data_IF_299628929196
#
_entry.id   IF_299628929196
#
_cell.length_a   1.000
_cell.length_b   1.000
_cell.length_c   1.000
_cell.angle_alpha   90.00
_cell.angle_beta   90.00
_cell.angle_gamma   90.00
#
_symmetry.space_group_name_H-M   'P 1'
#
loop_
_entity.id
_entity.type
_entity.pdbx_description
1 polymer ?
#
# COMPACT_ATOMS: atom_id res chain seq x y z
N UNK A 1 -32.75 -4.26 -45.70
CA UNK A 1 -32.93 -2.95 -45.19
C UNK A 1 -32.91 -3.60 -43.61
N UNK A 2 -31.93 -2.97 -43.22
CA UNK A 2 -31.38 -3.51 -41.96
C UNK A 2 -31.62 -2.27 -41.27
N UNK A 3 -32.31 -2.41 -40.22
CA UNK A 3 -33.09 -1.24 -39.18
C UNK A 3 -31.77 -0.82 -38.38
N UNK A 4 -31.17 0.38 -38.51
CA UNK A 4 -30.02 0.96 -37.34
C UNK A 4 -31.12 0.70 -36.04
N UNK A 5 -30.75 0.32 -35.17
CA UNK A 5 -31.28 0.06 -33.88
C UNK A 5 -30.59 1.34 -32.48
N UNK A 6 -30.44 2.68 -32.77
CA UNK A 6 -30.34 3.63 -31.40
C UNK A 6 -30.39 3.26 -30.18
N UNK A 7 -29.04 2.52 -29.52
CA UNK A 7 -29.23 2.28 -28.55
C UNK A 7 -29.42 3.69 -27.60
N UNK A 8 -30.45 3.96 -27.26
CA UNK A 8 -30.89 5.05 -26.18
C UNK A 8 -30.56 4.76 -25.34
N UNK A 9 -29.53 5.10 -24.21
CA UNK A 9 -28.88 5.29 -23.17
C UNK A 9 -29.87 5.82 -22.21
N UNK A 10 -30.59 4.99 -21.68
CA UNK A 10 -31.61 5.35 -20.33
C UNK A 10 -30.66 6.37 -19.45
N UNK A 11 -31.53 7.28 -19.53
CA UNK A 11 -31.02 8.41 -18.45
C UNK A 11 -31.69 8.49 -17.07
N UNK A 12 -31.36 7.77 -15.92
CA UNK A 12 -31.85 8.12 -14.87
C UNK A 12 -31.82 9.34 -14.58
N UNK A 13 -32.29 10.34 -14.37
CA UNK A 13 -32.31 11.89 -13.90
C UNK A 13 -32.80 11.94 -12.26
N UNK A 14 -31.68 12.16 -11.80
CA UNK A 14 -31.56 12.96 -10.44
C UNK A 14 -32.14 13.40 -10.44
N UNK A 15 -33.46 13.94 -9.83
CA UNK A 15 -33.98 15.39 -9.69
C UNK A 15 -32.90 15.97 -8.24
N UNK A 16 -32.36 16.63 -8.08
CA UNK A 16 -31.63 17.39 -7.44
C UNK A 16 -32.83 18.99 -7.73
N UNK A 17 -32.52 19.35 -6.45
CA UNK A 17 -33.27 20.88 -5.95
C UNK A 17 -32.39 21.91 -6.73
N UNK A 18 -32.66 22.69 -7.52
CA UNK A 18 -32.40 23.63 -8.75
C UNK A 18 -31.42 25.20 -7.85
N UNK A 19 -30.30 24.88 -8.05
CA UNK A 19 -29.40 26.18 -8.35
C UNK A 19 -29.24 26.10 -10.20
N UNK A 20 -29.39 26.92 -10.98
CA UNK A 20 -29.75 27.45 -12.16
C UNK A 20 -28.30 27.08 -12.39
N UNK A 21 -27.53 25.80 -12.56
CA UNK A 21 -25.72 25.29 -12.82
C UNK A 21 -25.91 25.21 -14.26
N UNK A 22 -25.79 25.64 -15.20
CA UNK A 22 -24.96 25.76 -16.51
C UNK A 22 -24.78 24.08 -17.14
N UNK A 23 -25.17 23.05 -17.44
CA UNK A 23 -24.68 21.50 -17.65
C UNK A 23 -24.19 21.99 -19.30
N UNK A 24 -23.03 21.29 -19.09
CA UNK A 24 -22.30 21.25 -20.89
C UNK A 24 -21.93 19.26 -21.23
N UNK A 25 -22.14 19.47 -22.38
CA UNK A 25 -21.83 17.74 -22.43
C UNK A 25 -20.35 17.13 -22.56
N UNK A 26 -20.12 16.44 -21.87
CA UNK A 26 -18.97 15.52 -22.12
C UNK A 26 -19.23 14.32 -22.19
N UNK A 27 -18.23 13.83 -23.46
CA UNK A 27 -18.24 12.90 -24.04
C UNK A 27 -16.93 11.48 -23.64
N UNK A 28 -17.32 10.46 -23.49
CA UNK A 28 -16.37 9.04 -23.66
C UNK A 28 -16.90 8.16 -24.21
N UNK A 29 -15.73 7.67 -25.37
CA UNK A 29 -16.08 7.03 -26.01
C UNK A 29 -14.92 6.17 -26.63
N UNK A 30 -15.08 5.21 -27.83
CA UNK A 30 -13.80 4.12 -28.00
C UNK A 30 -14.38 3.18 -28.62
N UNK A 31 -13.46 2.14 -29.00
CA UNK A 31 -13.68 0.80 -29.47
C UNK A 31 -12.46 -0.30 -28.61
N UNK A 32 -13.84 -1.21 -28.14
CA UNK A 32 -12.39 -2.60 -27.87
C UNK A 32 -12.64 -3.83 -28.42
N UNK A 33 -11.89 -4.05 -29.56
CA UNK A 33 -11.93 -4.98 -30.05
C UNK A 33 -11.43 -6.35 -29.80
N UNK A 34 -12.28 -7.75 -29.54
CA UNK A 34 -11.35 -8.64 -29.55
C UNK A 34 -11.65 -9.09 -28.07
N UNK A 35 -12.54 -7.86 -27.04
CA UNK A 35 -12.72 -8.20 -25.51
C UNK A 35 -13.24 -9.30 -24.90
N UNK A 36 -14.16 -9.96 -25.86
CA UNK A 36 -15.02 -11.01 -25.24
C UNK A 36 -16.31 -10.12 -24.65
N UNK A 37 -16.57 -9.01 -24.34
CA UNK A 37 -17.34 -8.27 -23.45
C UNK A 37 -18.73 -7.75 -24.01
N UNK A 38 -19.64 -7.82 -23.52
CA UNK A 38 -20.80 -7.75 -24.47
C UNK A 38 -21.50 -5.79 -24.10
N UNK A 39 -21.07 -5.91 -23.06
CA UNK A 39 -21.36 -4.61 -22.10
C UNK A 39 -20.37 -3.76 -21.33
N UNK A 40 -20.28 -2.55 -21.20
CA UNK A 40 -20.08 -1.77 -20.17
C UNK A 40 -20.13 -0.91 -19.01
N UNK A 41 -19.62 -0.79 -17.81
CA UNK A 41 -20.65 -0.02 -17.04
C UNK A 41 -19.56 1.33 -16.66
N UNK A 42 -20.19 2.27 -16.86
CA UNK A 42 -19.63 3.86 -16.35
C UNK A 42 -20.07 3.83 -14.93
N UNK A 43 -18.96 3.64 -13.97
CA UNK A 43 -19.56 4.30 -12.52
C UNK A 43 -18.55 5.68 -12.41
N UNK A 44 -19.11 6.91 -11.26
CA UNK A 44 -17.95 7.78 -10.83
C UNK A 44 -18.09 7.27 -9.32
N UNK A 45 -16.43 7.55 -9.13
CA UNK A 45 -16.30 7.12 -7.69
C UNK A 45 -16.03 8.31 -6.94
N UNK A 46 -17.10 7.27 -5.59
CA UNK A 46 -16.72 8.70 -4.76
C UNK A 46 -16.07 9.29 -4.01
N UNK A 47 -15.72 10.58 -3.55
CA UNK A 47 -14.60 11.56 -3.30
C UNK A 47 -13.50 10.71 -2.32
N UNK A 48 -13.90 9.73 -1.49
CA UNK A 48 -12.92 9.13 -0.69
C UNK A 48 -12.83 7.77 -1.24
N UNK A 49 -13.25 7.17 -3.00
CA UNK A 49 -13.21 6.33 -3.41
C UNK A 49 -13.80 4.93 -2.51
N UNK A 50 -14.44 5.04 -1.56
CA UNK A 50 -15.26 3.79 -1.16
C UNK A 50 -16.01 3.19 -1.57
N UNK A 51 -17.05 3.70 -2.77
CA UNK A 51 -17.90 2.76 -3.09
C UNK A 51 -18.24 4.01 -5.24
N UNK A 52 -18.43 3.18 -5.81
CA UNK A 52 -18.99 4.02 -6.75
C UNK A 52 -20.28 3.89 -7.21
N UNK A 53 -20.59 5.08 -7.81
CA UNK A 53 -22.07 5.18 -8.16
C UNK A 53 -22.21 4.44 -9.87
N UNK A 54 -23.46 3.95 -9.95
CA UNK A 54 -23.19 3.26 -11.63
C UNK A 54 -24.41 4.94 -12.10
N UNK A 55 -23.43 5.31 -13.08
CA UNK A 55 -23.74 6.35 -14.22
C UNK A 55 -24.77 6.17 -15.09
N UNK A 56 -23.94 5.21 -16.19
CA UNK A 56 -24.31 4.62 -17.33
C UNK A 56 -23.72 2.89 -17.79
N UNK A 57 -24.80 2.54 -18.76
CA UNK A 57 -24.09 1.07 -18.93
C UNK A 57 -24.26 1.29 -20.77
N UNK A 58 -22.82 0.80 -21.33
CA UNK A 58 -23.49 0.77 -22.79
C UNK A 58 -22.99 -0.95 -22.97
N UNK A 59 -23.78 -1.23 -24.51
CA UNK A 59 -23.98 -2.17 -24.90
C UNK A 59 -22.55 -1.93 -26.40
N UNK A 60 -21.55 -2.58 -26.46
CA UNK A 60 -20.65 -2.96 -27.18
C UNK A 60 -21.48 -3.27 -28.94
N UNK A 61 -21.10 -2.56 -29.55
CA UNK A 61 -21.58 -2.63 -31.11
C UNK A 61 -20.93 -3.79 -31.79
N UNK A 62 -20.94 -4.46 -32.96
CA UNK A 62 -20.25 -5.49 -33.09
C UNK A 62 -19.04 -5.27 -33.79
N UNK A 63 -18.40 -3.66 -33.91
CA UNK A 63 -16.75 -3.80 -34.20
C UNK A 63 -16.19 -3.19 -32.41
N UNK A 64 -16.96 -3.43 -32.13
CA UNK A 64 -16.23 -2.89 -30.65
C UNK A 64 -16.81 -1.75 -29.88
N UNK A 65 -17.45 -0.26 -30.98
CA UNK A 65 -17.30 0.55 -30.20
C UNK A 65 -18.85 0.83 -29.54
N UNK A 66 -18.61 1.63 -28.46
CA UNK A 66 -18.62 2.59 -27.68
C UNK A 66 -19.43 3.77 -27.39
N UNK A 67 -20.30 4.18 -26.70
CA UNK A 67 -20.33 6.22 -26.28
C UNK A 67 -20.94 6.31 -25.15
N UNK A 68 -20.71 7.01 -24.49
CA UNK A 68 -21.60 7.61 -23.10
C UNK A 68 -21.22 9.64 -23.23
N UNK A 69 -22.38 9.62 -22.79
CA UNK A 69 -22.72 11.32 -23.07
C UNK A 69 -23.25 11.41 -21.88
N UNK A 70 -22.60 12.53 -21.15
CA UNK A 70 -22.92 12.92 -19.28
C UNK A 70 -23.24 14.52 -19.68
N UNK A 71 -23.88 15.13 -18.97
CA UNK A 71 -24.42 16.29 -18.77
C UNK A 71 -23.66 16.66 -17.16
N UNK A 72 -22.44 17.23 -17.29
CA UNK A 72 -21.51 17.54 -16.35
C UNK A 72 -22.03 19.23 -15.83
N UNK A 73 -22.21 19.53 -14.94
CA UNK A 73 -22.20 21.22 -14.17
C UNK A 73 -20.59 22.05 -15.04
N UNK A 74 -20.82 23.27 -15.65
CA UNK A 74 -19.73 23.88 -16.36
C UNK A 74 -18.46 23.77 -15.47
N UNK A 75 -19.07 24.24 -14.33
CA UNK A 75 -18.01 24.68 -13.00
C UNK A 75 -17.62 23.55 -12.03
N UNK A 76 -18.02 22.44 -12.73
CA UNK A 76 -17.94 20.87 -11.49
C UNK A 76 -15.60 20.85 -11.41
N UNK A 77 -15.63 20.69 -10.61
CA UNK A 77 -14.29 20.01 -10.73
C UNK A 77 -14.10 18.72 -11.43
N UNK A 78 -13.18 18.01 -11.39
CA UNK A 78 -13.02 17.03 -12.43
C UNK A 78 -12.89 15.99 -11.51
N UNK A 79 -13.52 14.63 -11.63
CA UNK A 79 -14.08 13.83 -10.69
C UNK A 79 -13.04 12.34 -11.60
N UNK A 80 -13.18 11.42 -10.61
CA UNK A 80 -12.40 10.00 -11.16
C UNK A 80 -14.09 9.05 -11.94
N UNK A 81 -13.81 8.64 -12.95
CA UNK A 81 -14.56 7.67 -13.41
C UNK A 81 -14.10 6.88 -13.72
N UNK A 82 -14.61 4.78 -13.50
CA UNK A 82 -14.22 3.63 -14.05
C UNK A 82 -15.24 3.07 -15.11
N UNK A 83 -14.50 2.53 -16.14
CA UNK A 83 -15.39 1.90 -17.20
C UNK A 83 -14.68 -0.03 -16.25
N UNK A 84 -16.01 -0.47 -16.04
CA UNK A 84 -16.10 -2.12 -15.71
C UNK A 84 -16.48 -3.15 -16.57
N UNK A 85 -16.27 -4.50 -16.65
CA UNK A 85 -17.25 -4.99 -17.16
C UNK A 85 -18.03 -6.07 -16.34
N UNK A 86 -19.06 -6.53 -17.17
CA UNK A 86 -19.73 -7.59 -15.99
C UNK A 86 -19.20 -8.81 -15.56
N UNK A 87 -17.70 -9.49 -16.32
CA UNK A 87 -16.96 -10.30 -16.00
C UNK A 87 -15.92 -10.13 -14.88
N UNK A 88 -15.90 -9.24 -14.56
CA UNK A 88 -14.62 -8.42 -13.55
C UNK A 88 -13.77 -8.09 -14.57
N UNK A 89 -12.56 -8.15 -13.39
CA UNK A 89 -10.96 -7.78 -14.20
C UNK A 89 -10.66 -6.36 -13.71
N UNK A 90 -9.30 -5.78 -13.76
CA UNK A 90 -9.27 -4.25 -13.64
C UNK A 90 -10.09 -3.13 -14.02
N UNK A 91 -10.47 -2.17 -13.68
CA UNK A 91 -11.56 -1.08 -14.31
C UNK A 91 -10.20 -0.19 -14.80
N UNK A 92 -10.77 0.30 -15.93
CA UNK A 92 -10.17 1.56 -16.67
C UNK A 92 -10.60 2.68 -16.08
N UNK A 93 -10.07 3.62 -15.01
CA UNK A 93 -9.89 4.66 -14.28
C UNK A 93 -9.49 5.82 -15.20
N UNK A 94 -10.60 6.69 -15.66
CA UNK A 94 -10.66 8.24 -15.91
C UNK A 94 -10.54 9.55 -15.10
N UNK A 95 -10.13 10.84 -15.59
CA UNK A 95 -10.45 11.46 -14.56
C UNK A 95 -11.16 12.51 -16.22
N UNK A 96 -12.37 12.64 -15.71
CA UNK A 96 -13.23 13.81 -16.32
C UNK A 96 -13.58 14.95 -16.03
N UNK A 97 -13.59 15.52 -16.87
CA UNK A 97 -13.80 17.17 -16.74
C UNK A 97 -14.63 18.08 -17.29
N UNK A 98 -15.91 18.71 -17.03
CA UNK A 98 -16.46 19.40 -17.80
C UNK A 98 -16.02 19.95 -19.28
N UNK A 99 -16.77 19.66 -20.27
CA UNK A 99 -16.30 19.82 -22.00
C UNK A 99 -15.37 18.53 -22.37
N UNK A 100 -15.01 17.51 -21.73
CA UNK A 100 -14.04 16.62 -22.22
C UNK A 100 -14.54 15.76 -23.32
N UNK A 101 -13.84 15.60 -24.33
CA UNK A 101 -14.15 14.18 -25.22
C UNK A 101 -13.06 13.14 -25.65
N UNK A 102 -13.02 12.19 -24.29
CA UNK A 102 -11.96 11.49 -24.43
C UNK A 102 -12.39 10.05 -25.35
N UNK A 103 -11.13 9.50 -25.90
CA UNK A 103 -11.35 8.42 -26.72
C UNK A 103 -10.79 7.44 -25.97
N UNK A 104 -10.98 6.28 -26.15
CA UNK A 104 -10.68 5.16 -25.50
C UNK A 104 -10.27 4.12 -26.96
N UNK A 105 -9.27 3.82 -26.89
CA UNK A 105 -9.29 2.29 -27.70
C UNK A 105 -8.31 1.23 -26.58
N UNK A 106 -9.03 0.17 -27.11
CA UNK A 106 -8.25 -1.61 -26.78
C UNK A 106 -8.59 -2.74 -27.62
N UNK A 107 -7.07 -3.57 -27.29
CA UNK A 107 -7.76 -4.83 -28.30
C UNK A 107 -7.20 -6.01 -27.33
N UNK A 108 -8.25 -7.19 -27.28
CA UNK A 108 -7.84 -8.16 -25.94
C UNK A 108 -8.32 -7.50 -25.07
N UNK A 109 -7.48 -7.79 -23.79
CA UNK A 109 -7.55 -7.46 -22.87
C UNK A 109 -7.69 -6.08 -22.42
N UNK A 110 -9.34 -5.41 -21.87
CA UNK A 110 -9.00 -3.82 -22.19
C UNK A 110 -8.29 -3.17 -21.06
N UNK A 111 -7.49 -3.77 -20.08
CA UNK A 111 -6.94 -3.14 -18.62
C UNK A 111 -5.74 -3.53 -19.32
N UNK A 112 -5.19 -4.12 -20.32
CA UNK A 112 -3.93 -4.45 -20.49
C UNK A 112 -2.98 -3.49 -21.85
N UNK A 113 -4.16 -3.25 -22.47
CA UNK A 113 -3.72 -2.35 -23.86
C UNK A 113 -4.70 -1.36 -24.15
N UNK A 114 -5.16 -0.28 -23.37
CA UNK A 114 -5.69 0.49 -23.84
C UNK A 114 -5.10 1.56 -23.61
N UNK A 115 -5.50 2.82 -24.66
CA UNK A 115 -5.14 3.80 -24.40
C UNK A 115 -6.18 5.06 -24.53
N UNK A 116 -5.82 6.45 -24.42
CA UNK A 116 -6.80 6.96 -23.90
C UNK A 116 -5.84 8.19 -24.43
N UNK A 117 -6.74 9.06 -25.13
CA UNK A 117 -7.09 10.56 -25.88
C UNK A 117 -8.21 11.62 -25.21
N UNK A 118 -7.90 12.89 -25.44
CA UNK A 118 -9.29 13.64 -24.91
C UNK A 118 -8.85 14.18 -23.64
N UNK A 119 -7.67 13.42 -23.06
CA UNK A 119 -8.23 14.19 -21.19
C UNK A 119 -6.59 13.70 -20.93
N UNK A 120 -5.70 14.61 -20.33
CA UNK A 120 -3.97 14.49 -19.98
C UNK A 120 -4.39 13.62 -19.10
N UNK A 121 -5.17 13.58 -18.00
CA UNK A 121 -5.19 13.15 -16.71
C UNK A 121 -5.18 11.67 -17.12
N UNK A 122 -6.25 11.44 -17.41
CA UNK A 122 -6.73 10.25 -17.72
C UNK A 122 -5.62 9.08 -18.54
N UNK A 123 -4.51 10.25 -19.67
CA UNK A 123 -3.24 9.95 -20.43
C UNK A 123 -2.27 9.15 -19.34
N UNK A 124 -2.06 10.28 -18.28
CA UNK A 124 -0.94 9.69 -17.33
C UNK A 124 -1.50 8.68 -16.43
N UNK A 125 -2.58 8.17 -16.11
CA UNK A 125 -3.18 7.12 -15.16
C UNK A 125 -2.89 5.88 -16.28
N UNK A 126 -2.82 6.08 -17.28
CA UNK A 126 -3.01 5.16 -18.53
C UNK A 126 -1.76 5.06 -18.45
N UNK A 127 -0.59 5.75 -18.64
CA UNK A 127 0.65 5.78 -18.42
C UNK A 127 1.37 4.71 -17.36
N UNK A 128 0.44 5.47 -15.64
CA UNK A 128 1.26 4.35 -14.74
C UNK A 128 0.68 2.95 -14.56
N UNK A 129 -0.54 3.30 -14.94
CA UNK A 129 -0.87 1.76 -14.57
C UNK A 129 -0.43 0.97 -15.88
N UNK A 130 -0.39 1.03 -16.63
CA UNK A 130 0.66 0.06 -17.82
C UNK A 130 2.18 -0.24 -16.96
N UNK A 131 3.11 1.14 -16.64
CA UNK A 131 4.27 0.48 -15.95
C UNK A 131 3.97 -0.63 -14.19
N UNK A 132 3.18 -0.02 -13.56
CA UNK A 132 2.78 -0.51 -12.17
C UNK A 132 2.72 -1.48 -11.69
N UNK A 133 1.17 -1.73 -12.57
CA UNK A 133 0.73 -3.18 -13.05
C UNK A 133 1.63 -4.38 -13.88
N UNK A 134 2.36 -3.98 -14.80
CA UNK A 134 3.24 -4.65 -15.09
C UNK A 134 3.78 -5.33 -13.92
N UNK A 135 4.34 -4.60 -13.06
CA UNK A 135 5.49 -4.91 -12.38
C UNK A 135 4.21 -5.66 -10.93
N UNK A 136 3.14 -5.11 -11.07
CA UNK A 136 2.03 -6.09 -9.93
C UNK A 136 1.90 -7.54 -10.46
N UNK A 137 1.49 -7.90 -12.16
CA UNK A 137 1.16 -8.90 -12.45
C UNK A 137 2.64 -9.92 -11.93
N UNK A 138 3.62 -9.36 -12.41
CA UNK A 138 4.81 -10.70 -12.20
C UNK A 138 4.79 -10.43 -10.50
N UNK A 139 4.79 -10.10 -9.57
CA UNK A 139 4.37 -9.89 -7.96
C UNK A 139 3.26 -11.06 -7.82
N UNK A 140 2.37 -11.09 -8.31
CA UNK A 140 1.21 -11.74 -7.83
C UNK A 140 1.16 -13.55 -8.28
N UNK A 141 2.17 -13.21 -9.74
CA UNK A 141 2.59 -14.56 -10.28
C UNK A 141 3.92 -15.82 -9.06
N UNK A 142 4.62 -14.73 -8.97
CA UNK A 142 5.32 -14.71 -7.54
C UNK A 142 4.82 -15.27 -6.38
N UNK A 143 3.65 -14.48 -6.07
CA UNK A 143 2.91 -14.48 -5.00
C UNK A 143 2.25 -15.99 -4.66
N UNK A 144 1.53 -16.40 -5.59
CA UNK A 144 0.86 -17.65 -5.77
C UNK A 144 2.01 -18.48 -5.97
N UNK A 145 3.46 -18.48 -6.32
CA UNK A 145 4.52 -19.69 -5.84
C UNK A 145 4.94 -19.40 -4.20
N UNK A 146 4.95 -18.82 -3.94
CA UNK A 146 5.05 -18.14 -2.27
C UNK A 146 4.62 -19.82 -1.27
N UNK A 147 3.29 -20.44 -1.65
CA UNK A 147 2.53 -21.03 -1.20
C UNK A 147 4.25 -22.17 -1.27
N UNK A 148 4.71 -22.66 -1.92
CA UNK A 148 5.29 -23.31 -2.16
C UNK A 148 6.50 -23.49 -1.41
N UNK A 149 7.06 -22.50 -0.52
CA UNK A 149 7.86 -22.25 0.53
C UNK A 149 9.65 -22.49 -0.36
N UNK A 150 9.92 -21.50 -1.12
CA UNK A 150 11.15 -21.64 -1.86
C UNK A 150 11.31 -20.31 -1.20
N UNK A 151 13.00 -20.22 -0.54
CA UNK A 151 13.74 -18.61 -0.29
C UNK A 151 13.98 -18.01 -1.00
N UNK A 152 14.11 -18.42 -2.62
CA UNK A 152 14.44 -17.69 -3.99
C UNK A 152 12.91 -16.76 -4.21
N UNK A 153 11.58 -17.24 -3.81
CA UNK A 153 10.53 -16.96 -3.85
C UNK A 153 9.77 -15.37 -3.51
N UNK A 154 10.63 -15.38 -2.00
CA UNK A 154 10.22 -14.15 -0.84
C UNK A 154 11.05 -13.46 -1.35
N UNK A 155 12.68 -13.58 -1.56
CA UNK A 155 13.51 -12.53 -2.09
C UNK A 155 12.98 -11.70 -3.83
N UNK A 156 12.29 -12.34 -4.04
CA UNK A 156 12.03 -12.33 -5.79
C UNK A 156 10.45 -11.17 -5.47
N UNK A 157 9.88 -11.59 -4.68
CA UNK A 157 8.54 -10.66 -4.41
C UNK A 157 9.04 -9.73 -3.29
N UNK A 158 10.13 -9.66 -2.58
CA UNK A 158 10.62 -8.32 -1.83
C UNK A 158 11.07 -7.36 -3.02
N UNK A 159 12.01 -7.99 -3.94
CA UNK A 159 12.47 -7.03 -4.92
C UNK A 159 11.12 -6.53 -5.99
N UNK A 160 10.15 -7.39 -6.96
CA UNK A 160 8.77 -6.46 -6.97
C UNK A 160 8.03 -5.82 -6.33
N UNK A 161 8.05 -6.03 -4.76
CA UNK A 161 7.25 -4.97 -4.21
C UNK A 161 8.31 -3.75 -3.99
N UNK A 162 9.44 -3.67 -3.73
CA UNK A 162 10.28 -2.64 -4.07
C UNK A 162 10.46 -2.22 -5.09
N UNK A 163 10.02 -2.77 -6.28
CA UNK A 163 10.13 -2.11 -7.37
C UNK A 163 8.77 -1.26 -7.62
N UNK A 164 7.58 -2.12 -7.38
CA UNK A 164 6.20 -1.47 -7.68
C UNK A 164 6.26 -0.04 -6.92
N UNK A 165 6.54 -0.05 -5.40
CA UNK A 165 6.56 1.58 -4.67
C UNK A 165 7.39 2.02 -5.12
N UNK A 166 8.68 2.27 -5.77
CA UNK A 166 9.35 3.06 -6.46
C UNK A 166 9.05 3.23 -7.56
N UNK A 167 8.23 2.57 -8.43
CA UNK A 167 7.39 3.05 -9.64
C UNK A 167 6.36 4.00 -9.27
N UNK A 168 5.85 3.88 -8.03
CA UNK A 168 4.71 4.37 -8.09
C UNK A 168 4.87 5.90 -7.21
N UNK A 169 6.12 6.13 -6.34
CA UNK A 169 6.79 7.13 -5.94
C UNK A 169 7.25 7.98 -6.53
N UNK A 170 8.11 7.26 -7.61
CA UNK A 170 8.41 8.00 -8.78
C UNK A 170 7.48 8.73 -9.56
N UNK A 171 6.56 7.62 -10.22
CA UNK A 171 5.20 8.82 -11.11
C UNK A 171 4.75 10.36 -9.94
N UNK A 172 4.80 9.78 -8.89
CA UNK A 172 4.00 10.75 -8.09
C UNK A 172 4.61 11.93 -7.65
N UNK A 173 5.82 11.25 -7.55
CA UNK A 173 7.06 12.95 -7.23
C UNK A 173 7.15 13.31 -8.65
N UNK A 174 7.31 12.66 -9.81
CA UNK A 174 7.07 13.53 -11.66
C UNK A 174 5.98 14.40 -11.42
N UNK A 175 4.83 14.33 -10.78
CA UNK A 175 3.47 14.40 -11.29
C UNK A 175 2.75 15.45 -10.02
N UNK A 176 3.15 15.84 -8.91
CA UNK A 176 2.69 16.43 -7.36
C UNK A 176 1.34 16.95 -7.94
N UNK A 177 1.00 17.81 -8.93
CA UNK A 177 -0.19 18.42 -9.33
C UNK A 177 -1.15 17.79 -10.46
N UNK A 178 -1.06 16.58 -10.21
CA UNK A 178 -2.17 15.62 -10.93
C UNK A 178 -3.23 15.17 -10.49
N UNK A 179 -3.92 15.14 -10.66
CA UNK A 179 -5.15 13.72 -9.73
C UNK A 179 -4.73 12.49 -10.62
N UNK A 180 -4.19 12.12 -11.54
CA UNK A 180 -3.15 10.89 -11.86
C UNK A 180 -2.16 10.26 -10.74
N UNK A 181 -1.86 11.13 -10.34
CA UNK A 181 -0.70 11.12 -9.05
C UNK A 181 -1.61 10.95 -7.92
N UNK A 182 -2.75 11.58 -7.11
CA UNK A 182 -3.82 11.16 -6.46
C UNK A 182 -4.42 9.49 -6.71
N UNK A 183 -4.77 9.40 -7.97
CA UNK A 183 -5.23 8.21 -8.07
C UNK A 183 -3.73 6.58 -7.85
N UNK A 184 -2.83 7.40 -8.03
CA UNK A 184 -1.69 6.54 -8.12
C UNK A 184 -1.11 6.09 -6.66
N UNK A 185 -1.52 7.06 -5.65
CA UNK A 185 -1.03 7.04 -4.15
C UNK A 185 -2.45 5.93 -3.43
N UNK A 186 -3.38 5.97 -4.26
CA UNK A 186 -4.35 4.96 -3.84
C UNK A 186 -4.07 3.32 -3.99
N UNK A 187 -2.49 3.03 -4.27
CA UNK A 187 -2.54 1.45 -4.75
C UNK A 187 -1.80 1.01 -3.72
N UNK A 188 -2.10 0.00 -3.08
CA UNK A 188 -1.01 -0.39 -2.04
C UNK A 188 -1.12 -2.02 -1.88
N UNK A 189 -0.43 -2.86 -3.25
CA UNK A 189 -0.57 -3.89 -3.77
C UNK A 189 0.75 -4.11 -3.22
N UNK A 190 1.80 -3.69 -3.08
CA UNK A 190 3.00 -3.90 -2.96
C UNK A 190 3.58 -3.55 -1.34
N UNK A 191 2.43 -3.30 -0.78
CA UNK A 191 2.39 -3.19 0.95
C UNK A 191 2.36 -4.60 1.48
N UNK A 192 1.40 -5.26 0.95
CA UNK A 192 1.33 -6.32 1.77
C UNK A 192 2.27 -7.18 2.05
N UNK A 193 3.73 -7.11 1.13
CA UNK A 193 5.00 -7.84 0.80
C UNK A 193 6.13 -6.88 1.33
N UNK A 194 5.92 -5.43 1.97
CA UNK A 194 7.08 -5.36 2.53
C UNK A 194 6.41 -3.53 3.64
N UNK A 195 6.46 -4.13 5.03
CA UNK A 195 5.90 -3.43 5.44
C UNK A 195 6.80 -1.62 5.70
N UNK A 196 6.07 -0.92 6.07
CA UNK A 196 6.25 0.66 6.29
C UNK A 196 7.53 0.34 7.13
N UNK A 197 8.61 0.24 6.93
CA UNK A 197 9.85 0.53 7.49
C UNK A 197 10.29 2.01 7.72
N UNK A 198 9.77 2.73 7.33
CA UNK A 198 10.01 4.70 8.04
C UNK A 198 8.55 4.73 8.91
N UNK A 199 7.78 4.23 9.15
CA UNK A 199 6.48 4.71 9.96
C UNK A 199 5.93 5.86 9.27
N UNK A 200 5.77 5.71 8.41
CA UNK A 200 4.65 6.87 7.35
C UNK A 200 5.59 8.32 7.07
N UNK A 201 7.31 8.15 7.53
CA UNK A 201 7.84 9.43 7.14
C UNK A 201 8.54 10.20 5.81
N UNK A 202 8.84 8.96 5.16
CA UNK A 202 8.68 9.28 3.92
C UNK A 202 7.35 9.70 2.98
N UNK A 203 6.28 8.72 3.28
CA UNK A 203 4.92 8.81 2.61
C UNK A 203 4.57 10.31 2.91
N UNK A 204 4.71 10.48 4.00
CA UNK A 204 3.98 11.78 4.65
C UNK A 204 4.52 13.12 3.31
N UNK A 205 5.68 12.96 3.56
CA UNK A 205 6.08 13.89 2.43
C UNK A 205 5.45 13.83 1.18
N UNK A 206 5.37 12.68 0.40
CA UNK A 206 4.78 12.99 -0.96
C UNK A 206 3.27 13.22 -0.86
N UNK A 207 2.81 12.75 0.19
CA UNK A 207 1.35 13.36 0.01
C UNK A 207 0.89 14.95 0.43
N UNK A 208 2.11 15.56 1.10
CA UNK A 208 2.42 17.31 1.57
C UNK A 208 2.30 17.91 0.19
N UNK A 209 3.21 17.29 -0.50
CA UNK A 209 3.83 17.75 -2.28
C UNK A 209 2.49 17.45 -3.12
N UNK A 210 1.78 16.31 -2.76
CA UNK A 210 0.57 16.19 -3.92
C UNK A 210 -0.33 17.03 -2.97
N UNK A 211 -0.51 17.47 -1.79
CA UNK A 211 -1.86 18.21 -1.32
C UNK A 211 -1.51 19.77 -2.01
N UNK A 212 -0.53 20.02 -2.12
CA UNK A 212 0.10 21.79 -2.28
C UNK A 212 -0.03 21.85 -3.99
N UNK A 213 0.43 20.87 -4.64
CA UNK A 213 0.08 20.45 -6.12
C UNK A 213 -1.03 20.50 -6.61
N UNK A 214 -2.11 19.82 -5.62
CA UNK A 214 -2.92 19.92 -6.90
C UNK A 214 -4.25 21.22 -5.84
N UNK A 215 -4.20 21.33 -4.53
CA UNK A 215 -4.53 22.65 -3.86
C UNK A 215 -4.19 23.85 -4.99
N UNK A 216 -2.77 24.20 -5.91
CA UNK A 216 -2.40 24.54 -6.89
C UNK A 216 -3.40 24.94 -8.01
N UNK A 217 -3.45 23.73 -8.42
CA UNK A 217 -3.88 23.73 -9.90
C UNK A 217 -5.57 22.91 -9.79
N UNK A 218 -6.27 22.45 -9.05
CA UNK A 218 -7.25 22.22 -8.57
C UNK A 218 -7.96 22.56 -7.49
N UNK A 219 -8.37 24.09 -7.27
CA UNK A 219 -8.44 24.96 -5.74
C UNK A 219 -9.75 24.45 -4.89
N UNK A 220 -10.50 23.63 -5.87
CA UNK A 220 -11.98 23.31 -5.23
C UNK A 220 -12.42 21.89 -5.38
N UNK A 221 -11.02 20.99 -5.73
CA UNK A 221 -11.17 19.79 -5.76
C UNK A 221 -11.25 19.32 -4.76
N UNK A 222 -12.13 18.25 -4.22
CA UNK A 222 -12.77 17.39 -3.31
C UNK A 222 -11.95 16.79 -2.85
N UNK A 223 -10.83 16.25 -3.69
CA UNK A 223 -9.71 15.72 -3.14
C UNK A 223 -8.49 16.12 -2.21
N UNK A 224 -9.09 17.52 -1.96
CA UNK A 224 -8.04 18.54 -1.17
C UNK A 224 -7.81 17.91 0.41
N UNK A 225 -9.12 17.75 0.95
CA UNK A 225 -10.23 17.38 2.11
C UNK A 225 -9.40 16.21 2.54
N UNK A 226 -9.88 15.56 1.23
CA UNK A 226 -9.45 13.59 1.43
C UNK A 226 -8.28 13.67 2.12
N UNK A 227 -6.88 14.46 1.40
CA UNK A 227 -5.37 14.68 1.18
C UNK A 227 -4.91 14.99 2.46
N UNK A 228 -5.41 16.15 3.49
CA UNK A 228 -5.46 16.91 4.31
C UNK A 228 -5.81 15.88 5.40
N UNK A 229 -6.88 14.74 5.30
CA UNK A 229 -7.15 13.93 6.32
C UNK A 229 -6.30 13.15 6.60
N UNK A 230 -5.64 12.50 5.13
CA UNK A 230 -4.56 11.41 5.69
C UNK A 230 -3.53 11.97 5.98
N UNK A 231 -3.09 13.38 5.22
CA UNK A 231 -2.13 13.17 6.26
C UNK A 231 -1.92 14.03 8.01
N UNK A 232 -3.24 14.15 8.05
CA UNK A 232 -2.96 14.50 9.91
C UNK A 232 -3.79 12.55 10.29
N UNK A 233 -4.09 12.13 9.71
CA UNK A 233 -3.92 10.78 10.34
C UNK A 233 -2.57 10.28 10.60
N UNK A 234 -1.76 10.41 9.45
CA UNK A 234 -0.01 10.02 9.15
C UNK A 234 0.24 10.90 10.66
N UNK A 235 0.15 11.90 10.15
CA UNK A 235 1.06 13.18 11.39
C UNK A 235 0.43 12.30 12.86
N UNK A 236 -0.82 12.10 13.04
CA UNK A 236 -1.12 11.45 14.52
C UNK A 236 -0.50 10.10 14.82
N UNK A 237 -0.62 9.47 14.18
CA UNK A 237 0.31 7.99 14.08
C UNK A 237 1.61 7.98 14.48
N UNK A 238 2.46 9.18 14.03
CA UNK A 238 3.68 9.66 14.18
C UNK A 238 4.27 9.80 15.22
N UNK A 239 3.38 11.13 15.53
CA UNK A 239 3.11 11.14 17.12
C UNK A 239 2.69 10.08 17.86
N UNK A 240 1.95 9.48 17.62
CA UNK A 240 1.60 8.43 19.30
C UNK A 240 2.82 7.81 18.85
N UNK A 241 3.76 7.49 18.23
CA UNK A 241 5.16 6.74 17.72
C UNK A 241 5.94 6.92 18.52
N UNK A 242 6.48 8.65 18.58
CA UNK A 242 7.26 9.27 19.14
C UNK A 242 6.92 9.51 20.65
N UNK A 243 5.81 9.70 20.83
CA UNK A 243 5.33 9.40 22.27
C UNK A 243 5.16 8.58 22.81
N UNK A 244 5.29 7.27 22.44
CA UNK A 244 5.53 6.09 23.49
C UNK A 244 7.05 5.68 24.02
N UNK A 245 6.89 7.33 24.80
CA UNK A 245 8.23 7.14 25.92
C UNK A 245 7.24 5.91 27.21
N UNK A 246 7.83 4.51 26.66
CA UNK A 246 7.33 3.64 28.15
C UNK A 246 8.36 3.49 29.05
N UNK A 247 7.79 4.24 30.53
CA UNK A 247 8.69 4.43 31.46
C UNK A 247 9.14 2.83 32.43
N UNK A 248 8.40 2.11 31.59
CA UNK A 248 8.77 0.47 32.17
C UNK A 248 8.28 -0.17 31.28
N UNK A 249 9.28 -1.16 30.83
CA UNK A 249 8.49 -2.30 30.03
C UNK A 249 7.80 -3.82 30.98
N UNK A 250 6.96 -4.50 30.37
CA UNK A 250 6.49 -5.31 31.14
C UNK A 250 7.76 -6.00 31.49
N UNK A 251 7.75 -6.98 32.63
CA UNK A 251 9.13 -8.31 32.38
C UNK A 251 8.44 -9.47 32.02
N UNK A 252 9.00 -10.02 31.16
CA UNK A 252 8.75 -11.59 30.82
C UNK A 252 9.64 -12.51 31.05
N UNK A 253 9.35 -13.79 31.37
CA UNK A 253 10.21 -14.78 31.13
C UNK A 253 9.85 -15.82 30.40
N UNK A 254 10.66 -16.29 29.05
CA UNK A 254 10.54 -17.16 27.97
C UNK A 254 11.53 -18.23 28.39
N UNK A 255 11.12 -19.75 27.27
CA UNK A 255 11.83 -20.35 27.26
C UNK A 255 12.60 -20.79 26.07
N UNK A 256 14.31 -21.00 25.85
CA UNK A 256 15.25 -20.85 24.72
C UNK A 256 15.17 -22.23 24.57
N UNK A 257 15.47 -22.73 22.92
CA UNK A 257 15.90 -24.25 22.63
C UNK A 257 16.27 -25.36 23.70
N UNK A 258 16.91 -25.00 24.74
CA UNK A 258 17.38 -25.68 25.43
C UNK A 258 16.63 -25.78 26.83
N UNK A 259 15.31 -25.75 26.97
CA UNK A 259 14.06 -25.34 27.87
C UNK A 259 15.10 -24.49 28.76
N UNK A 260 16.13 -23.47 29.00
CA UNK A 260 16.76 -22.45 29.72
C UNK A 260 15.32 -21.20 29.90
N UNK A 261 15.39 -20.68 30.98
CA UNK A 261 14.22 -19.87 31.24
C UNK A 261 15.45 -18.60 31.43
N UNK A 262 14.58 -17.69 30.54
CA UNK A 262 15.26 -16.08 30.33
C UNK A 262 14.26 -15.41 30.48
N UNK A 263 15.12 -14.43 31.50
CA UNK A 263 13.92 -13.55 32.15
C UNK A 263 14.40 -11.92 31.81
N UNK A 264 13.56 -11.16 30.99
CA UNK A 264 13.88 -9.79 30.48
C UNK A 264 14.65 -8.70 31.13
N UNK A 265 14.25 -8.82 32.66
CA UNK A 265 14.71 -7.83 34.00
C UNK A 265 16.24 -8.12 34.06
N UNK A 266 16.48 -9.81 33.66
CA UNK A 266 18.23 -10.08 33.67
C UNK A 266 18.84 -9.11 33.08
N UNK A 267 18.78 -8.62 32.22
CA UNK A 267 18.99 -7.83 30.82
C UNK A 267 19.24 -5.62 31.54
N UNK A 268 18.90 -5.93 32.39
CA UNK A 268 19.15 -4.29 33.02
C UNK A 268 20.57 -3.71 33.18
N UNK A 269 20.32 -2.79 32.85
CA UNK A 269 21.70 -1.72 32.82
C UNK A 269 22.70 -2.16 31.08
N UNK A 270 22.03 -3.16 30.30
CA UNK A 270 22.22 -3.56 28.39
C UNK A 270 20.95 -2.29 28.03
N UNK A 271 21.75 -2.45 26.89
CA UNK A 271 21.15 -1.67 25.13
C UNK A 271 20.04 -3.37 25.39
N UNK A 272 19.12 -3.21 25.02
CA UNK A 272 18.36 -4.80 24.75
C UNK A 272 16.93 -4.49 23.39
N UNK A 273 17.67 -5.14 22.05
CA UNK A 273 16.64 -5.00 21.72
C UNK A 273 16.09 -6.13 21.78
N UNK A 274 14.39 -5.59 22.26
CA UNK A 274 13.08 -6.35 22.28
C UNK A 274 12.54 -6.71 20.65
N UNK A 275 13.13 -8.10 20.26
CA UNK A 275 12.61 -8.32 18.57
C UNK A 275 11.69 -9.18 18.61
N UNK A 276 10.51 -9.08 17.96
CA UNK A 276 9.46 -9.77 17.82
C UNK A 276 9.41 -10.72 16.09
N UNK A 277 9.12 -11.48 16.26
CA UNK A 277 9.63 -12.36 14.43
C UNK A 277 8.85 -13.38 14.23
N UNK A 278 8.81 -14.08 13.26
CA UNK A 278 8.15 -15.14 13.19
C UNK A 278 8.77 -15.52 11.59
N UNK A 279 9.22 -17.05 11.11
CA UNK A 279 10.11 -17.71 10.53
C UNK A 279 8.89 -17.84 9.13
N UNK A 280 7.77 -17.41 9.39
CA UNK A 280 7.12 -17.01 7.56
C UNK A 280 7.20 -15.98 7.05
N UNK A 281 8.46 -14.83 7.92
CA UNK A 281 8.25 -13.91 7.03
C UNK A 281 9.71 -13.65 6.55
N UNK A 282 10.01 -13.36 5.27
CA UNK A 282 11.00 -13.00 3.96
C UNK A 282 12.05 -11.87 5.27
N UNK A 283 11.64 -10.61 5.71
CA UNK A 283 11.55 -9.63 6.14
C UNK A 283 12.39 -10.27 7.66
N UNK A 284 11.72 -10.60 8.32
CA UNK A 284 12.30 -11.29 9.70
C UNK A 284 13.89 -12.27 9.08
N UNK A 285 13.66 -12.89 8.27
CA UNK A 285 15.02 -14.20 7.82
C UNK A 285 16.04 -12.62 7.59
N UNK A 286 15.60 -11.92 6.72
CA UNK A 286 16.82 -10.94 6.17
C UNK A 286 17.34 -9.65 7.02
N UNK A 287 16.39 -9.41 8.28
CA UNK A 287 16.51 -8.43 9.26
C UNK A 287 18.03 -9.00 10.46
N UNK A 288 17.13 -10.47 10.53
CA UNK A 288 18.24 -11.83 11.40
C UNK A 288 19.75 -11.74 10.80
N UNK A 289 19.84 -11.79 9.47
CA UNK A 289 20.95 -11.51 8.69
C UNK A 289 21.67 -10.54 9.05
N UNK A 290 21.18 -9.42 8.82
CA UNK A 290 22.43 -7.98 9.68
C UNK A 290 22.19 -7.88 10.69
N UNK A 291 21.15 -8.29 11.38
CA UNK A 291 21.52 -8.13 12.67
C UNK A 291 22.87 -8.97 13.77
N UNK A 292 22.67 -9.80 13.14
CA UNK A 292 24.11 -10.37 13.10
C UNK A 292 25.52 -9.49 13.26
N UNK A 293 25.75 -8.48 12.49
CA UNK A 293 26.30 -8.09 12.22
C UNK A 293 26.30 -6.84 13.24
N UNK A 294 25.71 -6.07 13.86
CA UNK A 294 25.16 -5.41 14.91
C UNK A 294 25.37 -5.49 15.71
N UNK A 295 25.07 -7.09 16.27
CA UNK A 295 25.10 -8.05 17.58
C UNK A 295 26.57 -8.00 17.85
N UNK A 296 27.73 -8.68 16.57
CA UNK A 296 28.69 -9.11 17.05
C UNK A 296 29.84 -7.54 17.07
N UNK A 297 29.28 -6.50 16.63
CA UNK A 297 29.99 -5.37 17.08
C UNK A 297 29.60 -4.16 18.37
N UNK A 298 28.62 -4.95 18.96
CA UNK A 298 28.22 -3.82 19.80
C UNK A 298 28.03 -4.43 21.28
N UNK A 299 27.89 -6.22 21.11
CA UNK A 299 27.81 -6.52 21.86
C UNK A 299 28.67 -6.89 23.13
N UNK A 300 30.05 -6.82 22.71
CA UNK A 300 31.19 -6.40 23.92
C UNK A 300 30.64 -4.96 24.67
N UNK A 301 29.77 -3.88 24.16
CA UNK A 301 29.89 -2.58 24.79
C UNK A 301 28.58 -2.43 25.76
N UNK A 302 27.95 -4.24 25.66
CA UNK A 302 26.84 -3.93 26.24
C UNK A 302 25.74 -4.17 25.23
N UNK A 303 25.47 -3.75 23.96
CA UNK A 303 24.17 -4.59 23.42
C UNK A 303 23.57 -6.33 23.61
N UNK A 304 22.22 -6.49 23.69
CA UNK A 304 21.81 -7.96 24.00
C UNK A 304 20.79 -7.49 22.50
N UNK A 305 20.15 -8.75 22.26
CA UNK A 305 19.14 -8.92 21.64
C UNK A 305 18.27 -10.27 22.32
N UNK A 306 16.81 -9.48 22.84
CA UNK A 306 15.90 -10.42 23.36
C UNK A 306 14.73 -10.69 22.32
N UNK A 307 15.24 -12.19 21.19
CA UNK A 307 14.36 -12.36 20.42
C UNK A 307 13.28 -13.37 20.37
N UNK A 308 12.08 -13.07 20.32
CA UNK A 308 11.08 -13.93 20.89
C UNK A 308 10.46 -14.07 18.97
N UNK A 309 10.20 -15.28 19.14
CA UNK A 309 9.45 -16.03 18.30
C UNK A 309 7.90 -15.76 18.02
N UNK A 310 6.95 -15.71 17.32
CA UNK A 310 5.85 -15.90 16.87
C UNK A 310 4.90 -17.01 16.72
N UNK A 311 5.68 -18.49 16.23
CA UNK A 311 5.64 -19.23 15.49
C UNK A 311 5.22 -20.50 16.50
N UNK A 312 3.72 -21.16 15.98
CA UNK A 312 3.15 -22.06 16.71
C UNK A 312 3.81 -23.38 16.67
N UNK A 313 5.11 -23.71 15.80
CA UNK A 313 5.75 -24.88 15.60
C UNK A 313 6.98 -24.95 16.61
N UNK A 314 6.63 -24.87 17.70
CA UNK A 314 8.83 -24.93 18.50
C UNK A 314 9.37 -25.69 17.72
N UNK A 315 9.16 -26.88 17.41
CA UNK A 315 10.03 -27.97 16.64
C UNK A 315 11.10 -27.25 15.75
N UNK A 316 10.03 -26.82 14.60
CA UNK A 316 10.38 -26.16 13.82
C UNK A 316 11.15 -25.23 14.11
N UNK A 317 10.78 -24.03 14.74
CA UNK A 317 11.56 -22.76 15.77
C UNK A 317 12.72 -23.25 15.96
N UNK A 318 13.06 -24.43 16.44
CA UNK A 318 13.94 -25.17 17.68
C UNK A 318 14.90 -25.35 16.23
N UNK A 319 14.64 -26.13 15.25
CA UNK A 319 15.12 -26.11 13.73
C UNK A 319 16.04 -25.11 13.58
N UNK A 320 15.48 -24.24 12.98
CA UNK A 320 15.88 -23.19 12.02
C UNK A 320 16.85 -22.54 13.34
N UNK A 321 16.41 -22.22 14.11
CA UNK A 321 17.64 -21.06 15.44
C UNK A 321 19.15 -22.10 15.46
N UNK A 322 18.74 -23.41 15.58
CA UNK A 322 20.09 -23.78 15.66
C UNK A 322 20.61 -24.15 14.25
N UNK A 323 20.25 -23.44 13.23
CA UNK A 323 20.97 -23.65 11.72
C UNK A 323 21.61 -22.41 11.76
N UNK A 324 20.37 -21.53 11.92
CA UNK A 324 20.40 -19.73 11.57
C UNK A 324 21.86 -19.34 12.68
N UNK A 325 22.51 -20.00 13.80
CA UNK A 325 23.29 -19.91 14.79
C UNK A 325 23.31 -18.35 15.19
N UNK A 326 21.82 -17.78 15.94
CA UNK A 326 21.67 -17.20 16.65
C UNK A 326 22.66 -16.62 17.61
N UNK A 327 23.72 -15.81 17.86
CA UNK A 327 24.64 -15.52 18.91
C UNK A 327 23.86 -14.67 20.00
N UNK A 328 22.69 -14.48 20.32
CA UNK A 328 22.15 -13.42 21.10
C UNK A 328 20.80 -14.63 21.52
N UNK A 329 20.33 -14.23 22.69
CA UNK A 329 18.73 -15.02 23.73
C UNK A 329 17.65 -15.29 22.45
N UNK A 330 17.42 -16.33 22.12
CA UNK A 330 16.20 -16.63 21.39
C UNK A 330 15.32 -17.10 21.73
N UNK A 331 14.37 -17.04 21.94
CA UNK A 331 13.16 -17.49 22.89
C UNK A 331 12.05 -18.04 22.13
N UNK A 332 10.77 -18.87 22.87
CA UNK A 332 9.61 -18.92 22.21
C UNK A 332 8.91 -18.68 22.43
N UNK A 333 8.25 -17.50 22.03
CA UNK A 333 6.46 -16.71 22.27
C UNK A 333 5.49 -18.05 22.34
N UNK A 334 5.83 -18.88 21.05
CA UNK A 334 4.49 -19.43 20.60
C UNK A 334 3.65 -18.78 20.06
N UNK A 335 2.30 -19.41 20.03
CA UNK A 335 1.08 -18.37 19.20
C UNK A 335 0.31 -17.74 20.57
N UNK A 336 0.98 -17.41 21.66
CA UNK A 336 0.18 -17.46 23.00
C UNK A 336 -0.13 -15.75 22.80
N UNK A 337 -1.09 -15.28 22.74
CA UNK A 337 -1.32 -13.73 22.50
C UNK A 337 -1.54 -12.95 23.89
N UNK A 338 -0.86 -13.69 24.84
CA UNK A 338 -0.23 -12.84 25.79
C UNK A 338 0.66 -12.11 26.40
N UNK A 339 2.27 -12.47 25.49
CA UNK A 339 3.34 -11.98 25.66
C UNK A 339 2.85 -10.33 24.22
N UNK A 340 2.42 -10.94 22.79
CA UNK A 340 1.83 -10.26 22.18
C UNK A 340 1.38 -8.83 22.45
N UNK A 341 -0.05 -9.19 22.83
CA UNK A 341 -0.52 -8.53 23.57
C UNK A 341 0.19 -7.60 24.51
N UNK A 342 0.64 -7.69 25.63
CA UNK A 342 1.59 -7.40 26.58
C UNK A 342 2.58 -6.10 26.20
N UNK A 343 2.47 -6.14 24.77
CA UNK A 343 4.11 -5.24 24.27
C UNK A 343 3.11 -4.49 23.17
N UNK A 344 1.71 -4.55 22.87
CA UNK A 344 0.79 -4.48 21.63
C UNK A 344 1.71 -4.42 20.22
N UNK A 345 1.92 -5.70 19.94
CA UNK A 345 2.69 -6.28 19.07
C UNK A 345 1.41 -6.78 18.19
N UNK A 346 0.81 -5.86 17.07
CA UNK A 346 -0.30 -5.96 15.84
C UNK A 346 0.29 -6.58 15.11
N UNK A 347 1.70 -6.62 14.38
CA UNK A 347 2.11 -7.52 13.12
C UNK A 347 3.77 -7.09 13.57
N UNK A 348 4.16 -8.50 12.82
CA UNK A 348 5.48 -8.83 12.71
C UNK A 348 6.63 -8.39 11.14
N UNK A 349 7.65 -8.42 11.59
CA UNK A 349 8.50 -8.18 12.62
C UNK A 349 8.06 -6.52 13.57
N UNK A 350 8.26 -6.90 14.86
CA UNK A 350 8.32 -5.15 15.30
C UNK A 350 9.66 -5.51 16.62
N UNK A 351 9.74 -4.28 17.19
CA UNK A 351 10.71 -4.09 17.48
C UNK A 351 11.31 -3.05 18.75
N UNK A 352 11.54 -3.60 19.96
CA UNK A 352 11.96 -2.33 21.03
C UNK A 352 12.93 -2.03 21.27
N UNK A 353 13.73 -0.76 21.28
CA UNK A 353 15.07 -0.51 22.17
C UNK A 353 14.87 -0.13 23.06
N UNK A 354 15.22 -1.15 24.44
CA UNK A 354 15.29 -0.46 26.16
C UNK A 354 16.64 -0.03 25.93
N UNK A 355 16.71 1.31 26.48
CA UNK A 355 17.97 1.68 26.91
C UNK A 355 18.60 1.20 28.69
N UNK A 356 19.93 1.45 28.96
CA UNK A 356 20.79 1.15 30.49
C UNK A 356 19.59 1.39 31.16
N UNK A 357 18.57 2.70 31.41
CA UNK A 357 18.17 3.18 32.44
C UNK A 357 16.68 2.55 32.53
N UNK A 358 16.35 1.70 31.77
CA UNK A 358 15.37 1.03 31.34
C UNK A 358 13.73 1.63 30.77
N UNK A 359 14.19 2.59 29.97
CA UNK A 359 12.94 3.22 29.04
C UNK A 359 12.97 2.43 27.83
N UNK A 360 11.64 2.55 27.21
CA UNK A 360 11.61 1.42 26.02
C UNK A 360 10.99 2.67 25.35
N UNK A 361 11.50 2.04 23.30
CA UNK A 361 11.18 3.16 22.67
C UNK A 361 10.87 1.75 21.26
N UNK A 362 10.16 2.60 20.69
CA UNK A 362 9.97 1.64 19.06
C UNK A 362 11.32 1.42 18.17
N UNK A 363 11.62 0.25 18.10
CA UNK A 363 13.02 0.69 17.21
C UNK A 363 13.09 0.34 15.85
N UNK A 364 13.74 1.18 14.87
CA UNK A 364 13.48 1.12 13.78
C UNK A 364 14.25 -0.07 13.11
N UNK A 365 13.12 -0.77 12.04
CA UNK A 365 13.68 -2.16 11.48
C UNK A 365 14.67 -1.30 10.51
N UNK A 366 14.85 -0.88 10.05
CA UNK A 366 16.00 -0.68 9.12
C UNK A 366 17.30 -0.38 9.78
N UNK A 367 18.27 -1.24 9.35
CA UNK A 367 19.19 -1.44 9.89
C UNK A 367 20.37 -0.34 10.72
N UNK A 368 20.56 0.75 9.25
CA UNK A 368 21.43 1.91 9.66
C UNK A 368 20.68 3.17 10.50
N UNK A 369 19.06 2.96 11.15
CA UNK A 369 18.58 3.62 12.08
C UNK A 369 18.82 3.00 12.55
N UNK A 370 18.69 1.52 13.05
CA UNK A 370 19.03 0.94 14.24
C UNK A 370 20.23 1.00 14.84
N UNK A 371 20.98 1.11 14.13
CA UNK A 371 22.64 1.36 14.22
C UNK A 371 22.47 2.71 15.29
N UNK A 372 21.77 3.21 14.36
CA UNK A 372 22.29 4.97 15.18
C UNK A 372 21.60 4.91 16.32
N UNK A 373 20.27 4.20 16.70
CA UNK A 373 19.81 4.33 18.07
C UNK A 373 20.34 3.69 18.88
N UNK A 374 20.95 2.61 18.51
CA UNK A 374 21.72 1.78 19.48
C UNK A 374 23.17 2.16 19.88
N UNK A 375 23.53 2.79 18.95
CA UNK A 375 24.77 3.72 19.79
C UNK A 375 24.53 5.17 20.51
N UNK A 376 23.39 5.85 20.61
CA UNK A 376 23.10 6.64 21.15
C UNK A 376 22.47 6.13 22.38
N UNK A 377 21.70 4.49 22.66
CA UNK A 377 21.95 4.01 23.43
C UNK A 377 23.13 3.84 24.76
N UNK A 378 23.93 3.67 24.12
CA UNK A 378 25.28 2.56 24.79
C UNK A 378 26.32 3.93 25.48
#
# INVERSE_FOLDING_TARGET
MKRAIFAIAMMVGILSCATDTKSVNTTISGRFVGSGVDSIYLERMSDNFSQPESVAVACLEDNGAFRFELAIDEEASPRFYRINTKGGGRPVTLVVAPEDNITLESAGDIFLNYTVEGSEESKLICEFNHDYFKVCDQLALVAERLGMRVAYTEKEAYRLATEAIKTQMRFVGSHPNTLAAVYAMRHNVAERYIPQLDGYGVTILHYRTLLEGITATYPDSPYIAILESEIAEMEAMIELVDNVKIISYPDIELEDMYKTKHKLSSLEGKVVLLYFWTLESALCNNLNAELKELYNKYNDDGFEVYHISADSDEALWIEVVRQQKHPWISVFGGSSMDVFSLYNVVKLPAAYLIDREGNMSVAPLAIKALEREIKEAL
#
